data_IF_602087462046
#
_entry.id   IF_602087462046
#
_cell.length_a   1.000
_cell.length_b   1.000
_cell.length_c   1.000
_cell.angle_alpha   90.00
_cell.angle_beta   90.00
_cell.angle_gamma   90.00
#
_symmetry.space_group_name_H-M   'P 1'
#
loop_
_entity.id
_entity.type
_entity.pdbx_description
1 polymer ?
#
# COMPACT_ATOMS: atom_id res chain seq x y z
N UNK A 1 24.07 -6.32 2.96
CA UNK A 1 22.78 -7.43 2.70
C UNK A 1 21.63 -6.48 2.38
N UNK A 2 21.12 -6.33 1.49
CA UNK A 2 20.01 -5.03 1.18
C UNK A 2 18.34 -5.91 1.54
N UNK A 3 18.30 -6.36 2.88
CA UNK A 3 16.96 -6.19 3.11
C UNK A 3 15.91 -5.65 3.09
N UNK A 4 15.39 -6.17 1.56
CA UNK A 4 14.15 -5.84 0.68
C UNK A 4 13.30 -6.61 2.22
N UNK A 5 13.04 -5.36 3.51
CA UNK A 5 11.93 -5.72 4.33
C UNK A 5 10.61 -5.96 3.65
N UNK A 6 10.62 -7.13 3.72
CA UNK A 6 8.76 -7.33 3.02
C UNK A 6 8.04 -6.76 4.61
N UNK A 7 8.17 -6.20 3.83
CA UNK A 7 7.03 -5.10 5.24
C UNK A 7 5.23 -5.52 5.25
N UNK A 8 5.08 -6.72 5.21
CA UNK A 8 3.52 -7.35 5.36
C UNK A 8 2.85 -6.64 5.47
N UNK A 9 3.62 -6.00 6.89
CA UNK A 9 2.17 -4.83 7.67
C UNK A 9 1.35 -3.74 6.92
N UNK A 10 2.51 -3.21 6.39
CA UNK A 10 2.16 -2.03 5.43
C UNK A 10 1.24 -2.03 4.23
N UNK A 11 1.38 -3.12 3.72
CA UNK A 11 0.04 -3.69 2.91
C UNK A 11 -1.11 -3.97 3.64
N UNK A 12 -1.27 -4.71 4.34
CA UNK A 12 -2.70 -5.43 5.41
C UNK A 12 -2.53 -3.67 5.87
N UNK A 13 -2.21 -3.03 6.35
CA UNK A 13 -2.36 -1.31 7.20
C UNK A 13 -3.28 -0.77 6.24
N UNK A 14 -3.13 -0.48 5.00
CA UNK A 14 -3.51 -0.19 3.55
C UNK A 14 -4.75 -0.25 3.37
N UNK A 15 -4.37 -2.17 3.15
CA UNK A 15 -5.38 -2.92 2.86
C UNK A 15 -7.11 -2.47 3.91
N UNK A 16 -6.63 -2.85 4.86
CA UNK A 16 -7.62 -2.60 5.77
C UNK A 16 -8.43 -1.06 5.67
N UNK A 17 -7.53 0.09 5.56
CA UNK A 17 -7.86 1.60 5.54
C UNK A 17 -8.98 1.33 4.25
N UNK A 18 -8.51 0.91 3.25
CA UNK A 18 -9.20 1.01 2.13
C UNK A 18 -10.41 0.05 2.35
N UNK A 19 -10.50 -1.00 2.46
CA UNK A 19 -11.85 -1.49 3.02
C UNK A 19 -13.01 -0.21 4.16
N UNK A 20 -12.15 -0.21 5.16
CA UNK A 20 -12.89 0.89 6.49
C UNK A 20 -13.73 1.67 5.81
N UNK A 21 -12.90 2.33 5.20
CA UNK A 21 -13.35 3.74 4.26
C UNK A 21 -13.66 3.33 2.93
N UNK A 22 -14.11 2.42 2.49
CA UNK A 22 -14.70 2.13 1.21
C UNK A 22 -13.66 2.86 -0.14
N UNK A 23 -12.69 3.10 0.06
CA UNK A 23 -11.91 3.75 -0.88
C UNK A 23 -11.69 3.05 -2.03
N UNK A 24 -11.71 3.65 -3.69
CA UNK A 24 -10.95 2.91 -4.33
C UNK A 24 -9.42 3.42 -4.23
N UNK A 25 -8.72 2.05 -5.04
CA UNK A 25 -6.91 2.56 -5.32
C UNK A 25 -6.86 3.44 -5.48
N UNK A 26 -7.11 4.47 -6.53
CA UNK A 26 -6.90 5.16 -7.34
C UNK A 26 -7.03 6.59 -6.08
N UNK A 27 -8.35 6.60 -5.24
CA UNK A 27 -8.55 7.67 -4.03
C UNK A 27 -7.12 7.26 -3.01
N UNK A 28 -7.25 6.15 -2.61
CA UNK A 28 -6.04 6.07 -1.93
C UNK A 28 -4.88 6.31 -2.63
N UNK A 29 -4.79 5.51 -3.45
CA UNK A 29 -2.56 6.72 -3.91
C UNK A 29 -3.07 7.94 -4.33
N UNK A 30 -3.87 8.92 -4.14
CA UNK A 30 -3.92 10.20 -4.53
C UNK A 30 -3.90 10.82 -3.22
N UNK A 31 -4.66 10.62 -2.66
CA UNK A 31 -4.43 10.78 -1.19
C UNK A 31 -3.43 10.33 -0.22
N UNK A 32 -2.17 9.45 -0.28
CA UNK A 32 -1.38 9.28 -0.11
C UNK A 32 -0.12 9.98 -1.03
N UNK A 33 -0.14 10.71 -1.96
CA UNK A 33 0.58 11.04 -2.75
C UNK A 33 1.30 10.01 -3.43
N UNK A 34 1.06 8.90 -3.57
CA UNK A 34 1.71 7.67 -4.32
C UNK A 34 1.04 7.32 -5.16
N UNK A 35 2.05 6.80 -6.33
CA UNK A 35 1.06 6.12 -8.06
C UNK A 35 0.61 4.75 -7.37
N UNK A 36 -0.32 4.43 -7.86
CA UNK A 36 -0.70 3.24 -7.98
C UNK A 36 -0.23 1.59 -8.16
N UNK A 37 1.34 1.99 -8.94
CA UNK A 37 2.20 1.20 -8.79
C UNK A 37 2.90 1.30 -7.51
N UNK A 38 3.32 1.98 -6.92
CA UNK A 38 3.63 1.83 -5.78
C UNK A 38 3.41 1.29 -4.53
N UNK A 39 1.94 1.41 -4.46
CA UNK A 39 0.98 0.94 -3.47
C UNK A 39 0.43 -0.19 -3.98
N UNK A 40 1.02 -0.99 -5.33
CA UNK A 40 1.00 -2.47 -5.73
C UNK A 40 2.22 -3.02 -5.27
N UNK A 41 3.15 -2.32 -5.14
CA UNK A 41 4.70 -2.74 -4.19
C UNK A 41 4.57 -3.22 -3.05
N UNK A 42 3.80 -1.78 -1.95
CA UNK A 42 3.64 -1.76 -1.01
C UNK A 42 2.93 -3.23 -0.62
N UNK A 43 1.48 -3.51 -1.17
CA UNK A 43 0.64 -4.58 -0.87
C UNK A 43 1.27 -5.73 -1.21
N UNK A 44 2.30 -5.61 -1.78
CA UNK A 44 3.12 -7.27 -2.21
C UNK A 44 4.57 -7.10 -1.06
N UNK A 45 4.64 -6.17 -0.15
CA UNK A 45 6.17 -6.13 0.69
C UNK A 45 6.75 -6.05 -0.01
N UNK A 46 7.42 -5.40 -0.99
CA UNK A 46 7.93 -5.26 -2.04
C UNK A 46 8.60 -3.41 -1.78
N UNK A 47 9.15 -2.86 -0.61
CA UNK A 47 9.65 -1.96 -0.03
C UNK A 47 10.88 -2.10 0.47
#
# INVERSE_FOLDING_TARGET
>A
MNVNSDHPILGALFEKWRKEKDLNINTLAKEAHICTITYGKIKKGWM
#
